data_IF_733629614350
#
_entry.id   IF_733629614350
#
_cell.length_a   1.000
_cell.length_b   1.000
_cell.length_c   1.000
_cell.angle_alpha   90.00
_cell.angle_beta   90.00
_cell.angle_gamma   90.00
#
_symmetry.space_group_name_H-M   'P 1'
#
loop_
_entity.id
_entity.type
_entity.pdbx_description
1 polymer ?
#
# COMPACT_ATOMS: atom_id res chain seq x y z
N UNK A 1 -30.32 -3.73 34.65
CA UNK A 1 -30.47 -2.91 33.94
C UNK A 1 -29.25 -2.11 34.35
N UNK A 2 -28.98 -2.16 36.10
CA UNK A 2 -27.70 -1.40 36.73
C UNK A 2 -26.38 -1.64 36.14
N UNK A 3 -26.35 -2.99 35.62
CA UNK A 3 -25.10 -3.70 35.58
C UNK A 3 -24.71 -2.88 33.98
N UNK A 4 -25.47 -2.76 33.16
CA UNK A 4 -25.05 -1.97 31.55
C UNK A 4 -24.54 -0.85 31.84
N UNK A 5 -25.22 0.16 32.80
CA UNK A 5 -24.68 1.59 32.86
C UNK A 5 -23.68 1.51 33.67
N UNK A 6 -23.26 0.28 34.66
CA UNK A 6 -21.74 0.64 35.08
C UNK A 6 -21.06 0.46 33.68
N UNK A 7 -21.09 -0.78 33.14
CA UNK A 7 -20.33 -1.09 31.63
C UNK A 7 -20.35 0.03 30.75
N UNK A 8 -21.43 0.85 30.96
CA UNK A 8 -21.42 2.10 29.80
C UNK A 8 -20.39 2.90 30.20
N UNK A 9 -20.69 3.85 31.82
CA UNK A 9 -19.90 4.59 32.67
C UNK A 9 -18.67 4.41 32.50
N UNK A 10 -17.72 2.94 33.07
CA UNK A 10 -16.63 2.55 32.48
C UNK A 10 -16.00 3.05 31.55
N UNK A 11 -17.04 2.38 30.27
CA UNK A 11 -16.12 2.31 28.92
C UNK A 11 -15.44 3.78 28.76
N UNK A 12 -17.08 4.86 28.92
CA UNK A 12 -16.58 6.14 28.53
C UNK A 12 -15.68 6.86 29.50
N UNK A 13 -15.51 6.62 30.82
CA UNK A 13 -14.06 6.90 31.27
C UNK A 13 -12.64 6.61 31.12
N UNK A 14 -12.71 5.21 30.59
CA UNK A 14 -11.37 4.53 30.05
C UNK A 14 -11.20 4.83 28.38
N UNK A 15 -12.25 5.70 27.65
CA UNK A 15 -11.91 5.90 26.66
C UNK A 15 -11.59 7.64 27.16
N UNK A 16 -12.26 8.22 27.92
CA UNK A 16 -11.56 9.69 28.80
C UNK A 16 -10.01 10.00 29.00
N UNK A 17 -9.73 8.55 29.47
CA UNK A 17 -8.42 8.48 30.00
C UNK A 17 -7.20 8.28 28.80
N UNK A 18 -7.80 7.55 27.86
CA UNK A 18 -6.94 6.33 27.08
C UNK A 18 -6.98 6.71 25.39
N UNK A 19 -8.50 6.88 25.12
CA UNK A 19 -9.16 7.03 23.47
C UNK A 19 -8.27 8.16 22.87
N UNK A 20 -7.71 9.64 23.30
CA UNK A 20 -7.01 10.23 22.89
C UNK A 20 -5.27 9.81 22.06
N UNK A 21 -4.94 8.67 22.94
CA UNK A 21 -4.15 8.00 22.63
C UNK A 21 -4.13 6.87 21.72
N UNK A 22 -5.19 6.62 21.50
CA UNK A 22 -5.50 5.32 20.84
C UNK A 22 -6.12 6.17 19.11
N UNK A 23 -6.65 7.40 19.22
CA UNK A 23 -7.15 7.99 18.36
C UNK A 23 -5.66 8.16 17.41
N UNK A 24 -5.12 8.71 18.44
CA UNK A 24 -3.50 9.66 17.37
C UNK A 24 -3.14 8.45 17.18
N UNK A 25 -2.86 7.41 17.51
CA UNK A 25 -1.79 6.01 16.74
C UNK A 25 -3.14 5.40 15.87
N UNK A 26 -4.01 5.76 15.54
CA UNK A 26 -5.19 5.45 14.59
C UNK A 26 -4.26 6.59 13.58
N UNK A 27 -4.46 7.35 13.97
CA UNK A 27 -3.88 8.31 12.65
C UNK A 27 -2.72 8.96 12.01
N UNK A 28 -1.56 8.71 13.45
CA UNK A 28 -0.58 8.62 12.78
C UNK A 28 -0.30 7.24 11.68
N UNK A 29 -0.84 6.06 11.93
CA UNK A 29 -0.80 5.09 11.26
C UNK A 29 -1.67 5.50 9.75
N UNK A 30 -2.36 5.94 9.77
CA UNK A 30 -3.04 6.63 8.32
C UNK A 30 -2.22 7.80 7.75
N UNK A 31 -1.60 8.50 8.58
CA UNK A 31 -0.94 9.84 8.47
C UNK A 31 0.55 8.70 7.53
N UNK A 32 0.97 7.44 7.94
CA UNK A 32 2.41 7.05 7.69
C UNK A 32 1.58 6.82 6.49
N UNK A 33 0.63 5.57 6.28
CA UNK A 33 0.21 5.20 5.46
C UNK A 33 0.06 6.09 3.83
N UNK A 34 -0.47 7.22 4.36
CA UNK A 34 -0.60 8.40 2.79
C UNK A 34 0.52 8.84 2.45
N UNK A 35 1.12 9.40 3.67
CA UNK A 35 2.97 9.69 3.31
C UNK A 35 3.90 8.83 2.29
N UNK A 36 3.65 7.61 2.84
CA UNK A 36 3.92 6.19 1.55
C UNK A 36 3.12 6.72 0.26
N UNK A 37 1.87 6.79 0.15
CA UNK A 37 1.43 6.51 -0.91
C UNK A 37 1.64 7.93 -1.46
N UNK A 38 1.57 9.00 -1.04
CA UNK A 38 2.05 10.72 -1.72
C UNK A 38 3.15 10.22 -2.33
N UNK A 39 4.20 9.85 -1.93
CA UNK A 39 5.95 9.58 -1.95
C UNK A 39 5.84 8.45 -3.21
N UNK A 40 5.11 7.34 -3.16
CA UNK A 40 4.76 6.80 -4.57
C UNK A 40 4.05 7.59 -5.87
N UNK A 41 3.27 8.34 -5.31
CA UNK A 41 2.71 9.14 -6.19
C UNK A 41 3.47 10.09 -6.82
N UNK A 42 4.23 10.89 -5.97
CA UNK A 42 5.31 12.01 -6.00
C UNK A 42 6.17 11.67 -6.94
N UNK A 43 6.83 10.26 -7.34
CA UNK A 43 7.48 9.60 -7.80
C UNK A 43 7.86 10.23 -9.35
N UNK A 44 8.28 10.91 -9.99
CA UNK A 44 8.34 11.19 -11.64
C UNK A 44 8.08 10.24 -12.33
N UNK A 45 7.16 10.17 -13.33
CA UNK A 45 7.08 8.89 -14.48
C UNK A 45 8.00 8.47 -14.88
N UNK A 46 9.74 9.41 -14.81
CA UNK A 46 10.71 9.53 -15.35
C UNK A 46 11.38 8.26 -14.45
N UNK A 47 11.25 8.15 -13.07
CA UNK A 47 12.13 7.12 -12.51
C UNK A 47 11.07 5.80 -12.29
N UNK A 48 10.02 6.01 -13.04
CA UNK A 48 9.36 4.50 -12.93
C UNK A 48 10.02 3.63 -13.99
N UNK A 49 10.15 2.25 -13.67
CA UNK A 49 10.27 1.73 -14.15
C UNK A 49 9.21 1.16 -15.38
N UNK A 50 8.46 0.98 -16.52
CA UNK A 50 7.43 0.66 -16.87
C UNK A 50 7.74 -0.80 -17.93
N UNK A 51 6.44 -2.14 -17.23
CA UNK A 51 7.22 -2.95 -17.77
C UNK A 51 5.53 -3.53 -18.63
N UNK A 52 5.77 -3.64 -19.77
CA UNK A 52 4.69 -4.08 -20.54
C UNK A 52 4.44 -5.69 -20.90
N UNK A 53 3.20 -6.44 -20.22
CA UNK A 53 2.86 -7.33 -20.17
C UNK A 53 2.32 -7.43 -20.99
N UNK A 54 2.37 -8.79 -21.70
CA UNK A 54 1.46 -9.45 -22.78
C UNK A 54 1.29 -11.03 -22.50
N UNK A 55 0.60 -11.86 -23.03
CA UNK A 55 0.78 -13.27 -22.64
C UNK A 55 1.28 -14.11 -22.78
N UNK A 56 2.21 -12.96 -24.02
CA UNK A 56 3.60 -13.92 -24.20
C UNK A 56 4.73 -14.10 -22.90
N UNK A 57 4.96 -12.95 -22.36
CA UNK A 57 6.15 -12.67 -21.14
C UNK A 57 5.34 -12.85 -19.91
N UNK A 58 4.08 -13.18 -19.57
CA UNK A 58 3.16 -13.31 -18.11
C UNK A 58 3.79 -14.33 -17.10
N UNK A 59 4.04 -15.42 -18.34
CA UNK A 59 4.82 -16.33 -17.57
C UNK A 59 6.33 -16.35 -17.01
N UNK A 60 6.72 -15.29 -17.24
CA UNK A 60 8.17 -14.57 -16.52
C UNK A 60 8.03 -14.21 -15.54
N UNK A 61 6.69 -13.68 -15.08
CA UNK A 61 6.70 -12.89 -13.90
C UNK A 61 6.21 -13.28 -13.06
N UNK A 62 7.13 -13.53 -11.84
CA UNK A 62 7.48 -14.32 -10.53
C UNK A 62 6.90 -13.50 -9.52
N UNK A 63 5.17 -13.53 -9.23
CA UNK A 63 4.25 -12.84 -8.08
C UNK A 63 5.02 -13.56 -7.16
N UNK A 64 4.70 -12.20 -6.33
CA UNK A 64 5.20 -12.43 -4.42
C UNK A 64 4.34 -12.07 -3.80
N UNK A 65 3.66 -11.23 -4.00
CA UNK A 65 1.93 -10.53 -3.75
C UNK A 65 1.23 -9.58 -5.00
N UNK A 66 0.12 -9.49 -4.31
CA UNK A 66 -0.53 -9.01 -5.41
C UNK A 66 -0.04 -7.45 -6.62
N UNK A 67 0.62 -7.09 -5.39
CA UNK A 67 1.37 -5.42 -6.12
C UNK A 67 2.57 -5.75 -6.21
N UNK A 68 3.20 -6.93 -5.64
CA UNK A 68 5.07 -7.48 -6.13
C UNK A 68 5.43 -8.72 -6.61
N UNK A 69 5.96 -8.07 -7.61
CA UNK A 69 6.61 -9.63 -8.54
C UNK A 69 8.02 -8.92 -9.02
N UNK A 70 8.68 -10.19 -9.30
CA UNK A 70 9.98 -10.43 -9.93
C UNK A 70 9.78 -10.68 -11.49
N UNK A 71 11.14 -10.03 -11.86
CA UNK A 71 10.91 -10.22 -13.13
C UNK A 71 12.82 -9.91 -13.42
N UNK A 72 13.08 -10.64 -14.54
CA UNK A 72 14.22 -10.79 -15.07
C UNK A 72 15.25 -10.63 -13.47
N UNK A 73 15.13 -11.36 -12.34
CA UNK A 73 16.01 -11.28 -11.48
C UNK A 73 15.90 -9.96 -10.40
N UNK A 74 14.69 -8.84 -11.34
CA UNK A 74 14.49 -7.75 -10.09
C UNK A 74 13.40 -7.95 -9.59
N UNK A 75 13.10 -7.66 -8.15
CA UNK A 75 11.98 -7.08 -7.72
C UNK A 75 11.32 -6.00 -7.92
N UNK A 76 10.04 -6.16 -8.51
CA UNK A 76 9.18 -5.02 -8.68
C UNK A 76 7.97 -4.54 -7.73
N UNK A 77 8.05 -3.13 -7.29
CA UNK A 77 6.65 -3.09 -6.84
C UNK A 77 5.45 -1.97 -7.50
N UNK A 78 4.54 -2.63 -7.93
CA UNK A 78 3.44 -2.19 -8.74
C UNK A 78 2.94 -0.80 -7.94
N UNK A 79 2.62 0.60 -8.75
CA UNK A 79 2.51 1.75 -8.50
C UNK A 79 1.30 1.90 -9.22
N UNK A 80 1.40 2.04 -10.45
CA UNK A 80 0.10 1.77 -11.33
C UNK A 80 -0.04 0.67 -12.57
N UNK A 81 -1.35 0.61 -12.73
CA UNK A 81 -1.53 -0.48 -14.05
C UNK A 81 -2.45 0.52 -15.14
N UNK A 82 -1.49 0.54 -16.38
CA UNK A 82 -2.45 0.77 -17.76
C UNK A 82 -2.90 -0.34 -18.34
N UNK A 83 -4.00 0.13 -18.89
CA UNK A 83 -4.78 -1.40 -19.64
C UNK A 83 -4.72 -0.79 -21.10
N UNK A 84 -3.56 -0.85 -22.11
CA UNK A 84 -3.72 -0.57 -23.31
C UNK A 84 -4.45 -1.27 -24.44
N UNK A 85 -4.82 -2.98 -24.30
CA UNK A 85 -5.70 -3.53 -24.85
C UNK A 85 -6.10 -4.80 -24.26
N UNK A 86 -6.88 -5.40 -24.46
CA UNK A 86 -7.78 -6.95 -23.74
C UNK A 86 -6.70 -8.18 -23.20
N UNK A 87 -5.32 -7.94 -23.87
CA UNK A 87 -4.58 -8.68 -23.84
C UNK A 87 -3.00 -7.71 -23.34
N UNK A 88 -2.91 -6.72 -23.42
CA UNK A 88 -1.63 -5.63 -23.37
C UNK A 88 -1.79 -5.06 -21.75
N UNK A 89 -1.19 -5.09 -20.98
CA UNK A 89 -1.10 -4.28 -19.66
C UNK A 89 0.52 -3.60 -19.35
N UNK A 90 0.05 -2.82 -18.92
CA UNK A 90 1.86 -1.93 -18.83
C UNK A 90 1.57 -1.47 -17.20
N UNK A 91 2.72 -2.51 -16.62
CA UNK A 91 2.82 -2.34 -14.99
C UNK A 91 4.13 -0.90 -14.93
N UNK A 92 3.41 0.76 -14.41
CA UNK A 92 4.62 0.80 -13.62
C UNK A 92 5.03 0.72 -12.23
N UNK A 93 6.04 0.29 -12.23
CA UNK A 93 7.02 -0.02 -11.12
C UNK A 93 7.82 0.41 -10.57
N UNK A 94 8.13 0.73 -9.33
CA UNK A 94 9.65 1.13 -8.71
C UNK A 94 10.38 -0.37 -8.79
N UNK A 95 11.34 -0.08 -9.36
CA UNK A 95 12.73 -1.69 -8.95
C UNK A 95 13.37 -1.38 -7.26
N UNK A 96 13.33 -2.27 -6.65
CA UNK A 96 14.01 -2.70 -5.30
C UNK A 96 15.40 -1.71 -5.56
N UNK A 97 16.32 -1.70 -6.47
CA UNK A 97 17.37 -0.88 -6.51
C UNK A 97 17.50 0.51 -6.51
N UNK A 98 16.03 0.73 -6.95
CA UNK A 98 15.84 2.41 -6.87
C UNK A 98 15.03 2.97 -5.45
N UNK A 99 14.69 1.65 -4.60
CA UNK A 99 14.06 2.05 -3.80
C UNK A 99 15.07 2.49 -2.24
N UNK A 100 14.91 3.42 -1.46
CA UNK A 100 15.30 4.33 -0.59
C UNK A 100 15.69 3.01 0.25
N UNK A 101 16.72 2.84 0.50
CA UNK A 101 16.94 2.18 2.11
C UNK A 101 16.52 2.95 3.36
#
# INVERSE_FOLDING_TARGET
MKNATVFFLLLVFGFNLGGAYIILRIQQHQIRREIVHQIKQGISEKDLTSITVSSENENQLIWKDHEEFSYKGTMYDIVRIEVLDNNTKVYHCISDLKKPN
#
